data_IF_366860695337
#
_entry.id   IF_366860695337
#
_cell.length_a   1.000
_cell.length_b   1.000
_cell.length_c   1.000
_cell.angle_alpha   90.00
_cell.angle_beta   90.00
_cell.angle_gamma   90.00
#
_symmetry.space_group_name_H-M   'P 1'
#
loop_
_entity.id
_entity.type
_entity.pdbx_description
1 polymer ?
#
# COMPACT_ATOMS: atom_id res chain seq x y z
N UNK A 1 -11.97 2.32 5.97
CA UNK A 1 -11.26 1.66 5.22
C UNK A 1 -10.44 3.11 5.69
N UNK A 2 -8.73 3.10 5.68
CA UNK A 2 -8.45 3.93 6.37
C UNK A 2 -7.75 4.95 5.96
N UNK A 3 -6.50 5.65 5.78
CA UNK A 3 -6.27 6.77 6.02
C UNK A 3 -5.56 6.66 4.19
N UNK A 4 -5.00 7.57 3.32
CA UNK A 4 -4.18 7.18 2.31
C UNK A 4 -4.18 8.20 1.58
N UNK A 5 -3.25 8.21 0.19
CA UNK A 5 -4.11 9.57 -0.80
C UNK A 5 -3.88 8.65 -1.97
N UNK A 6 -4.05 9.89 -3.02
CA UNK A 6 -4.61 9.31 -4.52
C UNK A 6 -3.70 9.90 -5.08
N UNK A 7 -3.47 9.18 -6.41
CA UNK A 7 -2.43 9.63 -7.42
C UNK A 7 -3.16 9.54 -8.76
N UNK A 8 -3.25 10.76 -9.52
CA UNK A 8 -3.72 10.28 -11.24
C UNK A 8 -2.69 9.53 -11.91
N UNK A 9 -2.29 8.46 -12.09
CA UNK A 9 -1.47 8.15 -12.56
C UNK A 9 -1.40 8.48 -14.45
N UNK A 10 0.13 8.52 -14.85
CA UNK A 10 0.44 8.76 -16.27
C UNK A 10 1.22 7.71 -16.96
N UNK A 11 1.75 6.89 -16.09
CA UNK A 11 1.79 5.53 -16.53
C UNK A 11 0.90 4.39 -16.33
N UNK A 12 1.30 3.36 -17.21
CA UNK A 12 0.17 2.08 -17.37
C UNK A 12 1.06 1.00 -16.66
N UNK A 13 1.37 1.41 -15.55
CA UNK A 13 1.74 0.07 -14.21
C UNK A 13 2.15 1.03 -12.87
N UNK A 14 1.90 0.08 -12.09
CA UNK A 14 2.59 0.32 -10.51
C UNK A 14 3.31 -0.71 -10.26
N UNK A 15 4.40 -0.52 -10.00
CA UNK A 15 5.30 -0.94 -9.16
C UNK A 15 5.57 -0.87 -7.25
N UNK A 16 6.14 -1.99 -6.52
CA UNK A 16 5.77 -1.86 -5.42
C UNK A 16 6.39 -1.12 -4.59
N UNK A 17 6.08 -0.36 -3.76
CA UNK A 17 6.20 1.54 -2.81
C UNK A 17 7.73 0.81 -1.75
N UNK A 18 7.77 -0.51 -1.32
CA UNK A 18 8.53 -1.06 -0.47
C UNK A 18 9.13 -2.15 -0.49
N UNK A 19 10.10 -3.26 0.18
CA UNK A 19 9.85 -4.97 0.32
C UNK A 19 8.81 -5.24 0.56
N UNK A 20 8.20 -6.22 0.27
CA UNK A 20 6.58 -6.62 0.74
C UNK A 20 6.17 -8.01 0.53
N UNK A 21 5.56 -8.42 1.18
CA UNK A 21 4.89 -9.60 0.53
C UNK A 21 3.30 -9.54 0.44
N UNK A 22 3.24 -10.01 -0.75
CA UNK A 22 1.89 -9.40 -1.75
C UNK A 22 0.78 -10.35 -0.58
N UNK A 23 -0.24 -9.87 -0.14
CA UNK A 23 -1.23 -10.05 0.91
C UNK A 23 -2.79 -10.90 0.51
N UNK A 24 -2.95 -9.86 -0.75
CA UNK A 24 -4.18 -10.27 -1.68
C UNK A 24 -3.45 -9.87 -2.85
N UNK A 25 -4.38 -10.17 -3.90
CA UNK A 25 -4.93 -9.87 -5.37
C UNK A 25 -6.35 -10.27 -5.58
N UNK A 26 -7.17 -8.66 -5.85
CA UNK A 26 -8.19 -8.75 -5.91
C UNK A 26 -8.72 -9.36 -7.14
N UNK A 27 -9.96 -10.43 -7.30
CA UNK A 27 -10.54 -11.00 -8.39
C UNK A 27 -10.57 -10.14 -9.96
N UNK A 28 -10.65 -9.08 -9.62
CA UNK A 28 -10.81 -8.48 -11.25
C UNK A 28 -9.61 -6.95 -11.29
N UNK A 29 -8.48 -8.05 -10.63
CA UNK A 29 -7.09 -7.49 -11.03
C UNK A 29 -6.40 -5.86 -10.54
N UNK A 30 -7.81 -5.25 -10.10
CA UNK A 30 -7.39 -3.88 -10.27
C UNK A 30 -6.89 -3.17 -8.54
N UNK A 31 -6.82 -4.20 -7.73
CA UNK A 31 -6.29 -3.79 -6.34
C UNK A 31 -5.31 -4.93 -6.01
N UNK A 32 -4.61 -4.47 -5.31
CA UNK A 32 -3.22 -5.23 -4.38
C UNK A 32 -3.09 -4.72 -3.45
N UNK A 33 -2.94 -5.87 -1.89
CA UNK A 33 -3.14 -5.67 -0.86
C UNK A 33 -1.03 -6.37 -0.47
N UNK A 34 -0.10 -4.93 0.00
CA UNK A 34 0.75 -5.38 0.24
C UNK A 34 1.34 -5.43 1.95
N UNK A 35 2.02 -5.83 2.34
CA UNK A 35 2.78 -5.78 4.14
C UNK A 35 3.82 -5.76 4.09
N UNK A 36 4.34 -4.88 4.35
CA UNK A 36 5.93 -4.26 5.01
C UNK A 36 5.94 -5.37 5.78
N UNK A 37 7.43 -5.70 6.36
CA UNK A 37 7.90 -6.15 7.34
C UNK A 37 7.82 -5.65 8.58
N UNK A 38 7.56 -4.59 8.96
CA UNK A 38 7.22 -3.54 10.15
C UNK A 38 5.74 -3.67 10.08
N UNK A 39 4.92 -4.33 9.49
CA UNK A 39 3.71 -4.71 9.70
C UNK A 39 2.76 -4.15 9.14
N UNK A 40 3.02 -2.85 8.35
CA UNK A 40 1.59 -1.61 7.56
C UNK A 40 1.31 -2.57 6.61
N UNK A 41 -0.16 -2.77 6.26
CA UNK A 41 -0.64 -3.13 5.24
C UNK A 41 -1.17 -1.90 4.32
N UNK A 42 -1.08 -2.00 3.39
CA UNK A 42 -1.03 -1.00 2.04
C UNK A 42 -1.89 -1.33 1.51
N UNK A 43 -3.09 -0.92 0.64
CA UNK A 43 -3.98 -1.42 -0.47
C UNK A 43 -3.76 -0.29 -1.82
N UNK A 44 -3.31 -1.10 -2.73
CA UNK A 44 -3.30 -0.19 -3.95
C UNK A 44 -4.25 0.07 -4.84
N UNK A 45 -5.29 0.67 -4.52
CA UNK A 45 -6.96 0.16 -6.23
C UNK A 45 -6.61 1.24 -6.97
N UNK A 46 -6.28 1.24 -8.25
CA UNK A 46 -6.38 0.96 -9.28
C UNK A 46 -7.43 1.30 -10.41
N UNK A 47 -8.00 2.66 -10.44
CA UNK A 47 -9.34 3.27 -11.11
C UNK A 47 -10.38 2.71 -10.55
N UNK A 48 -10.23 3.56 -9.41
CA UNK A 48 -11.65 3.64 -8.24
C UNK A 48 -12.75 3.60 -9.28
N UNK A 49 -13.82 2.95 -8.70
CA UNK A 49 -14.66 3.01 -9.63
C UNK A 49 -14.87 1.97 -10.82
N UNK A 50 -13.82 1.20 -11.50
CA UNK A 50 -13.65 0.52 -12.36
C UNK A 50 -14.21 -0.84 -12.31
N UNK A 51 -14.72 -1.50 -11.37
CA UNK A 51 -15.53 -2.93 -10.72
C UNK A 51 -15.92 -3.57 -12.25
N UNK A 52 -16.90 -2.53 -13.08
CA UNK A 52 -17.71 -3.04 -13.89
C UNK A 52 -16.53 -3.35 -15.02
N UNK A 53 -15.78 -3.01 -15.13
CA UNK A 53 -14.61 -3.57 -16.52
C UNK A 53 -13.93 -5.02 -16.00
N UNK A 54 -14.22 -6.32 -14.88
CA UNK A 54 -14.60 -7.07 -15.07
C UNK A 54 -12.73 -7.65 -14.88
N UNK A 55 -12.18 -6.76 -14.80
CA UNK A 55 -10.76 -7.00 -14.91
C UNK A 55 -9.78 -7.34 -16.35
N UNK A 56 -10.76 -6.71 -17.43
CA UNK A 56 -10.47 -6.23 -18.11
C UNK A 56 -9.10 -5.15 -18.05
N UNK A 57 -8.42 -4.64 -19.28
CA UNK A 57 -7.22 -3.27 -18.93
C UNK A 57 -6.21 -3.86 -17.84
N UNK A 58 -6.65 -4.55 -16.95
CA UNK A 58 -5.49 -5.14 -15.98
C UNK A 58 -4.85 -6.38 -16.35
N UNK A 59 -3.59 -5.95 -16.04
CA UNK A 59 -2.88 -7.31 -15.91
C UNK A 59 -1.57 -7.22 -14.69
N UNK A 60 -1.93 -8.52 -13.94
CA UNK A 60 -1.28 -8.77 -12.70
C UNK A 60 0.08 -8.91 -12.98
N UNK A 61 1.14 -8.93 -12.34
CA UNK A 61 2.37 -9.61 -12.57
C UNK A 61 3.24 -10.34 -11.10
N UNK A 62 1.61 -10.48 -9.94
CA UNK A 62 2.22 -10.83 -8.59
C UNK A 62 0.90 -11.84 -8.91
N UNK A 63 1.17 -12.93 -7.46
CA UNK A 63 0.89 -13.53 -6.97
C UNK A 63 0.34 -13.22 -4.90
N UNK A 64 -0.74 -13.93 -4.09
CA UNK A 64 -0.50 -13.93 -3.05
C UNK A 64 0.26 -14.74 -2.56
N UNK A 65 0.98 -14.18 -1.30
CA UNK A 65 2.14 -14.77 -0.62
C UNK A 65 3.61 -14.44 -1.68
N UNK A 66 3.51 -13.78 -2.73
CA UNK A 66 4.93 -13.74 -3.08
C UNK A 66 5.44 -12.94 -2.15
N UNK A 67 6.83 -12.83 -2.49
CA UNK A 67 7.90 -12.11 -2.07
C UNK A 67 8.08 -10.95 -3.15
N UNK A 68 7.75 -9.43 -2.54
CA UNK A 68 8.34 -8.41 -3.84
C UNK A 68 9.90 -6.97 -2.89
N UNK A 69 10.26 -6.67 -4.35
CA UNK A 69 11.26 -5.79 -3.49
C UNK A 69 10.83 -4.37 -4.03
N UNK A 70 11.18 -3.23 -3.22
CA UNK A 70 10.87 -1.66 -3.67
C UNK A 70 11.32 -2.04 -5.48
N UNK A 71 10.32 -1.43 -6.09
CA UNK A 71 9.94 -1.63 -7.58
C UNK A 71 9.85 -2.15 -8.28
N UNK A 72 9.71 -3.67 -7.80
CA UNK A 72 9.31 -4.45 -8.69
C UNK A 72 7.71 -4.47 -9.35
N UNK A 73 7.61 -4.72 -10.13
CA UNK A 73 6.16 -4.52 -11.27
C UNK A 73 5.41 -5.19 -10.24
N UNK A 74 4.17 -4.83 -9.80
CA UNK A 74 2.85 -5.44 -9.10
C UNK A 74 1.81 -5.87 -10.30
N UNK A 75 1.47 -4.71 -11.05
CA UNK A 75 -0.03 -4.61 -12.22
C UNK A 75 0.74 -4.16 -13.81
N UNK A 76 0.67 -4.01 -14.64
CA UNK A 76 0.34 -3.10 -15.89
C UNK A 76 -1.06 -3.07 -16.32
N UNK A 77 -0.90 -1.98 -16.34
CA UNK A 77 -2.95 -1.38 -16.97
C UNK A 77 -2.82 -0.38 -18.30
N UNK A 78 -3.86 -0.56 -19.05
CA UNK A 78 -4.29 -0.11 -20.63
C UNK A 78 -4.77 1.27 -20.29
N UNK A 79 -4.15 2.40 -19.87
CA UNK A 79 -4.80 3.90 -19.46
C UNK A 79 -5.56 4.37 -21.02
N UNK A 80 -4.87 3.76 -21.90
CA UNK A 80 -6.10 4.62 -22.95
C UNK A 80 -6.98 3.75 -22.60
N UNK A 81 -7.20 2.39 -22.54
CA UNK A 81 -8.64 1.83 -22.63
C UNK A 81 -9.61 1.80 -21.61
N UNK A 82 -9.16 2.13 -20.37
CA UNK A 82 -9.37 2.31 -19.46
C UNK A 82 -10.23 4.02 -19.42
N UNK A 83 -9.47 4.88 -19.57
CA UNK A 83 -10.48 6.42 -20.38
C UNK A 83 -11.23 5.94 -21.02
N UNK A 84 -10.85 5.48 -22.02
CA UNK A 84 -12.31 5.07 -23.10
C UNK A 84 -13.24 4.36 -23.13
N UNK A 85 -13.55 3.50 -21.59
CA UNK A 85 -14.45 3.30 -21.55
C UNK A 85 -15.04 3.87 -19.79
N UNK A 86 -14.72 5.61 -20.21
CA UNK A 86 -14.86 6.23 -18.88
C UNK A 86 -14.29 6.54 -17.95
N UNK A 87 -13.62 6.14 -17.48
CA UNK A 87 -13.02 5.72 -15.89
C UNK A 87 -11.86 7.02 -15.41
N UNK A 88 -11.79 6.88 -14.83
CA UNK A 88 -10.22 8.17 -14.42
C UNK A 88 -9.06 6.70 -14.12
N UNK A 89 -7.71 6.68 -14.65
CA UNK A 89 -6.94 6.34 -13.92
C UNK A 89 -6.16 6.58 -12.62
N UNK A 90 -7.33 6.81 -11.64
CA UNK A 90 -7.09 7.49 -10.10
C UNK A 90 -6.75 6.25 -9.37
N UNK A 91 -5.81 6.34 -8.83
CA UNK A 91 -5.01 4.70 -7.75
C UNK A 91 -5.09 5.34 -6.68
N UNK A 92 -5.31 4.79 -5.21
CA UNK A 92 -5.54 5.19 -3.86
C UNK A 92 -4.46 4.28 -3.86
N UNK A 93 -3.60 4.70 -2.61
CA UNK A 93 -2.84 4.14 -1.70
C UNK A 93 -3.47 4.44 -0.22
N UNK A 94 -3.71 3.31 0.59
CA UNK A 94 -4.30 3.59 1.55
C UNK A 94 -3.79 2.70 2.57
N UNK A 95 -3.90 2.92 3.56
CA UNK A 95 -3.29 1.89 4.82
C UNK A 95 -4.39 1.54 5.58
N UNK A 96 -4.48 0.29 5.12
CA UNK A 96 -5.69 -0.69 6.01
C UNK A 96 -5.71 -0.58 7.32
N UNK A 97 -4.51 -1.01 8.14
CA UNK A 97 -4.26 -1.28 9.55
C UNK A 97 -4.23 -0.06 10.80
N UNK A 98 -4.74 1.22 10.41
CA UNK A 98 -5.38 2.65 10.94
C UNK A 98 -5.09 2.48 12.33
N UNK A 99 -5.54 1.34 13.39
CA UNK A 99 -5.78 1.48 14.40
C UNK A 99 -4.22 0.76 15.21
N UNK A 100 -3.03 0.51 14.07
CA UNK A 100 -1.64 0.57 15.02
C UNK A 100 -1.12 1.64 13.87
N UNK A 101 -1.33 2.12 12.83
CA UNK A 101 -0.97 2.96 12.13
C UNK A 101 -2.22 4.52 11.76
N UNK A 102 -2.38 4.95 12.91
CA UNK A 102 -3.33 6.29 12.54
C UNK A 102 -3.30 7.24 12.29
N UNK A 103 -2.03 7.45 11.74
CA UNK A 103 -1.29 9.17 11.43
C UNK A 103 -0.73 8.44 10.02
N UNK A 104 -1.12 9.41 8.75
CA UNK A 104 -0.38 9.30 7.46
C UNK A 104 -0.50 10.51 7.40
N UNK A 105 0.60 10.79 6.99
CA UNK A 105 1.69 12.17 6.39
C UNK A 105 1.88 12.61 5.38
N UNK A 106 1.54 13.03 4.13
CA UNK A 106 1.50 13.63 3.18
C UNK A 106 3.11 14.30 2.76
N UNK A 107 3.74 13.35 2.11
CA UNK A 107 5.30 14.34 1.63
C UNK A 107 5.12 14.73 -0.01
N UNK A 108 4.34 14.13 -0.47
CA UNK A 108 4.16 15.06 -1.91
C UNK A 108 3.19 15.76 -2.01
N UNK A 109 3.31 16.81 -2.96
CA UNK A 109 1.81 17.45 -3.38
C UNK A 109 2.17 17.62 -4.88
N UNK A 110 1.28 17.11 -5.78
CA UNK A 110 1.09 17.67 -7.51
C UNK A 110 1.85 16.53 -7.62
N UNK A 111 2.94 17.00 -8.71
CA UNK A 111 3.66 15.67 -10.18
C UNK A 111 4.22 14.80 -8.82
N UNK A 112 4.58 13.65 -8.61
CA UNK A 112 5.39 12.99 -8.94
C UNK A 112 5.93 11.31 -9.40
N UNK A 113 7.31 11.12 -9.24
CA UNK A 113 7.92 10.02 -10.39
C UNK A 113 7.38 8.69 -9.42
N UNK A 114 8.02 6.88 -10.11
CA UNK A 114 7.75 6.11 -9.83
C UNK A 114 8.86 6.47 -8.39
N UNK A 115 9.15 5.72 -7.45
CA UNK A 115 9.74 5.55 -6.31
C UNK A 115 9.95 7.09 -5.28
N UNK A 116 9.53 7.67 -5.96
CA UNK A 116 9.45 9.43 -4.87
C UNK A 116 8.07 8.99 -3.62
N UNK A 117 8.70 9.16 -2.05
CA UNK A 117 7.77 9.44 -1.35
C UNK A 117 6.34 10.06 -1.21
N UNK A 118 5.11 9.35 -1.54
CA UNK A 118 4.12 9.83 -1.65
C UNK A 118 3.81 10.37 0.03
N UNK A 119 3.79 9.49 0.91
CA UNK A 119 3.30 9.80 2.36
C UNK A 119 4.21 9.17 3.07
N UNK A 120 4.53 8.95 4.74
CA UNK A 120 4.76 8.41 5.74
C UNK A 120 3.60 7.83 6.66
N UNK A 121 3.74 6.50 6.60
CA UNK A 121 2.76 5.91 7.82
C UNK A 121 3.62 5.77 9.17
N UNK A 122 2.48 6.47 10.36
CA UNK A 122 2.95 6.60 11.72
C UNK A 122 2.93 5.80 12.36
N UNK A 123 3.30 4.56 13.20
CA UNK A 123 2.78 3.61 14.02
C UNK A 123 2.49 4.24 15.43
N UNK A 124 1.84 3.47 16.07
CA UNK A 124 1.68 3.78 17.53
C UNK A 124 2.66 3.45 18.31
N UNK A 125 3.47 4.30 19.20
CA UNK A 125 4.55 4.14 19.94
C UNK A 125 3.68 2.52 20.63
N UNK A 126 4.48 1.51 20.61
CA UNK A 126 4.39 0.16 21.37
C UNK A 126 5.08 0.30 22.16
N UNK A 127 4.76 0.77 24.04
CA UNK A 127 5.36 0.73 25.52
C UNK A 127 5.08 -0.38 25.79
N UNK A 128 5.24 -1.86 25.12
CA UNK A 128 5.33 -3.14 25.35
C UNK A 128 6.83 -3.46 25.50
N UNK A 129 8.18 -2.91 25.84
CA UNK A 129 9.21 -3.02 25.42
C UNK A 129 9.88 -2.34 27.15
N UNK A 130 9.22 -1.82 27.84
CA UNK A 130 9.91 -1.09 28.80
C UNK A 130 9.90 -1.73 30.47
N UNK A 131 9.05 -2.73 30.36
CA UNK A 131 8.52 -3.65 31.88
C UNK A 131 9.27 -4.53 32.00
N UNK A 132 11.00 -5.14 31.81
CA UNK A 132 11.60 -6.14 32.01
C UNK A 132 12.94 -5.68 32.44
N UNK A 133 12.80 -5.22 33.83
CA UNK A 133 14.22 -4.61 34.31
C UNK A 133 14.33 -3.59 35.52
N UNK A 134 13.17 -4.56 35.99
CA UNK A 134 13.02 -3.86 37.63
C UNK A 134 12.60 -4.72 38.62
N UNK A 135 12.81 -6.09 38.36
CA UNK A 135 12.43 -7.11 39.87
C UNK A 135 14.12 -7.56 40.23
N UNK A 136 14.95 -7.42 40.24
CA UNK A 136 15.68 -7.62 41.29
C UNK A 136 17.07 -6.79 41.89
N UNK A 137 16.39 -5.61 42.92
CA UNK A 137 17.22 -5.20 43.85
C UNK A 137 16.54 -5.82 45.07
N UNK A 138 16.61 -6.54 46.01
CA UNK A 138 16.42 -6.80 47.33
C UNK A 138 16.15 -5.47 48.02
N UNK A 139 16.08 -5.89 49.04
CA UNK A 139 17.40 -6.40 50.51
C UNK A 139 16.65 -7.88 51.21
N UNK A 140 17.54 -8.49 51.91
CA UNK A 140 19.22 -8.06 52.25
C UNK A 140 18.77 -8.02 53.83
N UNK A 141 18.08 -9.49 53.88
CA UNK A 141 18.87 -9.82 55.86
C UNK A 141 17.75 -10.97 56.11
#
# INVERSE_FOLDING_TARGET
>A
MGQGLAIRSLSGSVVAPFDATVVAVYPVNHAIVLRHVGGVEVLIHIAVGAETLDGEHFTPKVGCDQKVAAGSLLVEFDHAAIKDAGYDAVTSVIVLNGDQYPRVVPLASGSISQGEALFMAIAVENSAGARRLLKHRGPGR
#
